data_IF_454717655766
#
_entry.id   IF_454717655766
#
_cell.length_a   1.000
_cell.length_b   1.000
_cell.length_c   1.000
_cell.angle_alpha   90.00
_cell.angle_beta   90.00
_cell.angle_gamma   90.00
#
_symmetry.space_group_name_H-M   'P 1'
#
loop_
_entity.id
_entity.type
_entity.pdbx_description
1 polymer ?
#
# COMPACT_ATOMS: atom_id res chain seq x y z
N UNK A 1 -5.92 45.87 32.93
CA UNK A 1 -5.13 44.82 32.00
C UNK A 1 -5.35 42.98 32.68
N UNK A 2 -5.57 43.17 33.93
CA UNK A 2 -5.42 42.18 34.49
C UNK A 2 -7.56 41.30 34.36
N UNK A 3 -8.18 42.70 34.12
CA UNK A 3 -9.80 42.15 34.60
C UNK A 3 -10.42 41.22 33.98
N UNK A 4 -9.53 41.71 32.15
CA UNK A 4 -10.05 41.80 31.05
C UNK A 4 -9.53 39.81 30.83
N UNK A 5 -8.93 39.55 31.53
CA UNK A 5 -8.13 37.91 31.36
C UNK A 5 -8.52 36.77 32.29
N UNK A 6 -9.05 37.94 33.52
CA UNK A 6 -10.19 36.55 34.32
C UNK A 6 -11.36 36.58 33.95
N UNK A 7 -12.09 37.76 33.40
CA UNK A 7 -13.42 36.91 32.37
C UNK A 7 -13.66 36.02 31.76
N UNK A 8 -12.17 36.62 30.94
CA UNK A 8 -12.25 35.25 29.67
C UNK A 8 -11.80 34.24 29.76
N UNK A 9 -10.94 33.45 31.48
CA UNK A 9 -11.10 32.49 31.79
C UNK A 9 -12.32 32.26 32.50
N UNK A 10 -12.95 32.72 32.87
CA UNK A 10 -14.36 32.36 33.82
C UNK A 10 -15.20 32.09 33.07
N UNK A 11 -15.58 32.68 31.39
CA UNK A 11 -16.28 32.37 30.25
C UNK A 11 -15.97 31.18 29.63
N UNK A 12 -14.59 30.63 29.72
CA UNK A 12 -13.84 29.36 29.11
C UNK A 12 -14.27 28.46 30.08
N UNK A 13 -14.14 28.35 31.47
CA UNK A 13 -14.50 27.38 32.46
C UNK A 13 -16.23 27.08 32.35
N UNK A 14 -16.95 28.16 32.22
CA UNK A 14 -18.50 28.13 31.88
C UNK A 14 -18.63 27.25 30.54
N UNK A 15 -17.79 27.34 29.44
CA UNK A 15 -18.45 26.87 28.22
C UNK A 15 -18.00 25.57 28.78
N UNK A 16 -16.88 24.96 29.28
CA UNK A 16 -16.35 23.77 29.83
C UNK A 16 -17.44 22.67 30.70
N UNK A 17 -17.48 23.66 32.04
CA UNK A 17 -18.71 23.20 32.51
C UNK A 17 -20.11 22.82 32.11
N UNK A 18 -20.84 23.59 30.86
CA UNK A 18 -21.81 22.94 29.95
C UNK A 18 -21.72 21.90 29.06
N UNK A 19 -20.37 21.83 28.44
CA UNK A 19 -20.04 21.08 27.44
C UNK A 19 -20.00 19.64 28.01
N UNK A 20 -19.17 19.69 29.56
CA UNK A 20 -18.80 18.73 30.01
C UNK A 20 -20.50 17.59 30.75
N UNK A 21 -21.52 18.87 30.76
CA UNK A 21 -22.87 18.55 31.30
C UNK A 21 -23.80 17.82 30.21
N UNK A 22 -23.01 18.53 29.20
CA UNK A 22 -23.97 17.83 27.86
C UNK A 22 -23.46 16.55 27.25
N UNK A 23 -21.99 16.07 27.39
CA UNK A 23 -21.10 14.76 27.31
C UNK A 23 -21.68 13.87 28.32
N UNK A 24 -21.58 14.27 29.79
CA UNK A 24 -21.78 13.19 31.00
C UNK A 24 -22.75 13.17 31.65
N UNK A 25 -24.20 14.07 30.55
CA UNK A 25 -25.38 14.00 31.41
C UNK A 25 -25.97 12.42 31.97
N UNK A 26 -25.78 11.74 30.97
CA UNK A 26 -26.39 10.06 31.83
C UNK A 26 -25.46 9.26 32.19
N UNK A 27 -24.36 9.98 32.57
CA UNK A 27 -23.74 9.00 34.02
C UNK A 27 -23.20 9.61 35.02
N UNK A 28 -23.93 11.17 34.81
CA UNK A 28 -24.09 11.99 36.35
C UNK A 28 -25.61 11.80 37.24
N UNK A 29 -24.97 11.39 38.45
CA UNK A 29 -26.22 11.11 39.48
C UNK A 29 -27.15 12.54 39.20
N UNK A 30 -28.19 12.11 39.49
CA UNK A 30 -29.11 13.74 39.52
C UNK A 30 -29.38 14.87 40.84
N UNK A 31 -27.99 14.63 41.60
CA UNK A 31 -27.63 15.57 42.34
C UNK A 31 -26.31 16.45 42.26
N UNK A 32 -25.34 15.60 41.24
CA UNK A 32 -23.69 16.22 40.16
C UNK A 32 -24.54 16.61 39.18
N UNK A 33 -25.62 16.41 39.02
CA UNK A 33 -25.83 17.08 37.48
C UNK A 33 -26.95 18.55 38.80
N UNK A 34 -27.74 18.67 39.04
CA UNK A 34 -27.72 19.95 39.87
C UNK A 34 -26.84 20.60 40.17
N UNK A 35 -26.09 19.93 40.53
CA UNK A 35 -24.70 20.45 41.43
C UNK A 35 -24.05 21.56 40.47
N UNK A 36 -23.74 21.07 39.11
CA UNK A 36 -22.69 21.98 38.02
C UNK A 36 -24.05 22.83 37.26
N UNK A 37 -25.33 22.49 36.91
CA UNK A 37 -26.71 23.40 36.80
C UNK A 37 -26.35 25.10 38.08
N UNK A 38 -26.42 24.71 39.07
CA UNK A 38 -26.42 25.72 39.85
C UNK A 38 -25.11 26.39 40.05
N UNK A 39 -23.86 25.69 40.14
CA UNK A 39 -22.87 26.66 39.55
C UNK A 39 -22.69 27.20 38.50
N UNK A 40 -22.79 26.81 37.22
CA UNK A 40 -23.23 27.53 36.05
C UNK A 40 -24.21 28.55 36.03
N UNK A 41 -25.32 28.68 36.69
CA UNK A 41 -26.19 29.64 36.63
C UNK A 41 -25.42 30.61 37.60
N UNK A 42 -25.23 30.87 38.98
CA UNK A 42 -24.69 31.19 39.44
C UNK A 42 -23.35 32.12 39.25
N UNK A 43 -22.49 31.66 38.61
CA UNK A 43 -21.44 31.87 37.45
C UNK A 43 -21.84 32.68 36.11
N UNK A 44 -23.00 32.59 35.47
CA UNK A 44 -23.47 33.20 34.85
C UNK A 44 -24.13 34.72 34.83
N UNK A 45 -24.86 34.82 36.61
CA UNK A 45 -25.50 35.56 36.87
C UNK A 45 -24.28 36.38 37.29
N UNK A 46 -23.39 36.01 38.10
CA UNK A 46 -22.03 37.15 38.34
C UNK A 46 -21.43 37.76 37.47
N UNK A 47 -21.33 37.05 36.33
CA UNK A 47 -20.71 37.68 34.89
C UNK A 47 -21.54 38.86 34.14
N UNK A 48 -22.58 38.63 34.59
CA UNK A 48 -23.98 39.48 34.03
C UNK A 48 -23.20 41.12 35.11
N UNK A 49 -23.25 40.94 35.85
CA UNK A 49 -23.44 41.51 37.51
C UNK A 49 -22.33 42.30 37.39
N UNK A 50 -20.94 41.74 36.69
CA UNK A 50 -19.46 42.21 36.72
C UNK A 50 -19.16 42.40 38.30
N UNK A 51 -19.68 41.90 38.88
CA UNK A 51 -18.82 41.97 40.47
C UNK A 51 -17.79 40.83 40.18
N UNK A 52 -16.52 41.53 40.39
CA UNK A 52 -15.51 40.43 40.56
C UNK A 52 -15.14 39.77 41.12
N UNK A 53 -15.29 40.09 42.69
CA UNK A 53 -14.65 39.19 44.03
C UNK A 53 -16.31 37.98 43.81
N UNK A 54 -17.34 38.14 42.78
CA UNK A 54 -18.40 37.07 43.19
C UNK A 54 -17.84 36.41 41.93
N UNK A 55 -17.87 36.74 40.63
CA UNK A 55 -17.19 35.95 39.46
C UNK A 55 -16.13 35.24 39.75
N UNK A 56 -14.82 35.80 40.88
CA UNK A 56 -13.72 34.59 41.80
C UNK A 56 -14.39 33.57 42.45
N UNK A 57 -15.16 33.95 43.05
CA UNK A 57 -15.67 32.98 44.34
C UNK A 57 -16.42 32.20 43.19
N UNK A 58 -17.08 32.07 42.66
CA UNK A 58 -18.27 31.13 41.85
C UNK A 58 -17.38 30.77 40.78
N UNK A 59 -16.54 30.99 40.25
CA UNK A 59 -15.51 30.33 39.43
C UNK A 59 -14.86 28.98 40.16
N UNK A 60 -14.13 29.72 41.09
CA UNK A 60 -13.49 28.77 42.03
C UNK A 60 -14.17 27.77 42.77
N UNK A 61 -15.61 27.68 42.97
CA UNK A 61 -16.55 26.49 43.43
C UNK A 61 -17.13 26.02 42.13
N UNK A 62 -17.73 26.87 41.02
CA UNK A 62 -17.72 25.74 40.04
C UNK A 62 -16.67 24.71 39.76
N UNK A 63 -15.12 25.33 39.48
CA UNK A 63 -14.15 24.22 39.35
C UNK A 63 -13.69 23.23 40.11
N UNK A 64 -14.07 23.68 41.19
CA UNK A 64 -14.03 22.73 42.34
C UNK A 64 -14.88 21.74 42.49
N UNK A 65 -16.28 21.95 41.96
CA UNK A 65 -17.33 21.15 41.33
C UNK A 65 -16.70 20.03 40.58
N UNK A 66 -16.49 20.71 39.52
CA UNK A 66 -15.98 20.06 38.70
C UNK A 66 -14.76 18.83 38.43
N UNK A 67 -13.87 19.40 38.99
CA UNK A 67 -12.69 18.43 39.44
C UNK A 67 -13.15 17.59 40.46
N UNK A 68 -14.31 17.60 41.66
CA UNK A 68 -14.53 16.31 42.61
C UNK A 68 -15.31 15.42 41.45
N UNK A 69 -15.84 16.06 40.93
CA UNK A 69 -17.02 14.73 39.53
C UNK A 69 -15.82 14.60 38.24
N UNK A 70 -14.92 14.84 38.42
CA UNK A 70 -13.73 14.53 37.53
C UNK A 70 -12.28 14.27 37.81
N UNK A 71 -12.49 12.83 38.44
CA UNK A 71 -11.73 12.60 38.74
C UNK A 71 -10.23 11.99 37.58
N UNK A 72 -9.52 12.99 37.66
CA UNK A 72 -8.40 12.67 36.96
C UNK A 72 -7.86 11.43 37.02
N UNK A 73 -8.25 10.30 36.37
CA UNK A 73 -8.02 9.09 36.41
C UNK A 73 -6.67 8.57 35.51
N UNK A 74 -6.21 7.84 35.51
CA UNK A 74 -4.98 7.29 34.66
C UNK A 74 -5.93 6.83 33.52
N UNK A 75 -7.27 5.95 33.74
CA UNK A 75 -8.05 5.49 33.09
C UNK A 75 -8.56 6.76 32.41
N UNK A 76 -8.44 7.64 32.41
CA UNK A 76 -9.36 8.75 31.73
C UNK A 76 -8.47 9.47 30.51
N UNK A 77 -7.01 9.40 30.21
CA UNK A 77 -5.96 8.95 29.70
C UNK A 77 -5.61 7.81 28.60
N UNK A 78 -5.58 6.63 29.30
CA UNK A 78 -6.19 5.27 28.27
C UNK A 78 -6.88 5.67 27.58
N UNK A 79 -8.20 5.94 27.75
CA UNK A 79 -9.49 5.94 27.05
C UNK A 79 -9.78 6.80 26.18
N UNK A 80 -9.09 8.04 26.10
CA UNK A 80 -8.49 9.45 25.25
C UNK A 80 -7.69 8.76 24.58
N UNK A 81 -7.09 8.35 24.69
CA UNK A 81 -5.47 7.67 23.62
C UNK A 81 -6.25 6.61 22.95
N UNK A 82 -7.20 5.54 23.53
CA UNK A 82 -8.00 4.10 22.72
C UNK A 82 -9.33 4.89 21.78
N UNK A 83 -9.60 5.74 22.04
CA UNK A 83 -10.69 6.39 21.46
C UNK A 83 -9.85 6.58 20.25
N UNK A 84 -9.08 7.88 20.75
CA UNK A 84 -7.99 8.66 19.36
C UNK A 84 -7.42 7.60 18.26
N UNK A 85 -6.83 6.56 19.13
CA UNK A 85 -6.43 5.46 18.08
C UNK A 85 -8.00 4.59 17.22
N UNK A 86 -8.86 4.71 18.18
CA UNK A 86 -9.96 3.99 17.27
C UNK A 86 -10.34 4.52 16.27
N UNK A 87 -10.81 5.94 16.36
CA UNK A 87 -10.95 7.14 15.65
C UNK A 87 -9.86 6.81 14.04
N UNK A 88 -8.45 6.96 14.62
CA UNK A 88 -7.40 7.16 13.25
C UNK A 88 -7.61 5.42 12.78
N UNK A 89 -8.09 4.31 13.35
CA UNK A 89 -7.81 3.39 12.78
C UNK A 89 -9.36 3.46 11.90
N UNK A 90 -10.19 3.45 12.13
CA UNK A 90 -11.73 3.81 11.53
C UNK A 90 -11.25 4.69 10.08
N UNK A 91 -10.95 5.63 10.07
CA UNK A 91 -10.70 6.19 8.95
C UNK A 91 -9.69 5.77 8.48
N UNK A 92 -8.28 5.05 8.74
CA UNK A 92 -6.99 4.69 7.72
C UNK A 92 -8.20 3.45 7.36
N UNK A 93 -8.42 2.60 7.98
CA UNK A 93 -9.52 1.52 6.89
C UNK A 93 -10.64 1.81 5.99
N UNK A 94 -11.51 3.68 6.14
CA UNK A 94 -12.00 3.68 5.12
C UNK A 94 -11.10 4.31 3.80
N UNK A 95 -10.39 5.25 4.20
CA UNK A 95 -9.14 5.23 3.16
C UNK A 95 -8.92 4.49 2.43
N UNK A 96 -8.42 3.16 3.11
CA UNK A 96 -7.82 2.29 2.36
C UNK A 96 -9.20 1.58 1.41
N UNK A 97 -9.97 1.56 1.78
CA UNK A 97 -11.11 0.68 1.18
C UNK A 97 -11.80 1.06 0.35
N UNK A 98 -12.04 2.44 0.13
CA UNK A 98 -13.00 3.05 -0.43
C UNK A 98 -11.59 4.52 -1.88
N UNK A 99 -10.84 4.76 -1.45
CA UNK A 99 -9.84 6.33 -1.78
C UNK A 99 -8.28 5.47 -2.32
N UNK A 100 -7.60 4.95 -1.34
CA UNK A 100 -6.35 4.68 -2.11
C UNK A 100 -5.51 3.42 -1.18
N UNK A 101 -5.43 2.24 -1.99
CA UNK A 101 -4.82 1.55 -1.92
C UNK A 101 -3.77 1.08 -1.58
N UNK A 102 -2.49 0.81 -0.63
CA UNK A 102 -1.70 0.47 -0.87
C UNK A 102 -1.08 -0.85 -1.52
N UNK A 103 -0.17 -1.51 -2.47
CA UNK A 103 -0.20 -2.52 -3.34
C UNK A 103 1.62 -2.42 -3.47
N UNK A 104 1.92 -3.36 -3.26
CA UNK A 104 3.51 -4.05 -3.97
C UNK A 104 3.54 -4.57 -5.34
N UNK A 105 4.43 -4.16 -5.97
CA UNK A 105 4.84 -4.93 -7.11
C UNK A 105 5.91 -5.97 -6.94
N UNK A 106 5.44 -7.64 -6.93
CA UNK A 106 6.19 -8.71 -6.73
C UNK A 106 6.87 -9.22 -7.85
N UNK A 107 6.85 -8.96 -9.31
CA UNK A 107 7.21 -9.36 -10.12
C UNK A 107 7.73 -8.19 -11.54
N UNK A 108 8.36 -8.64 -12.39
CA UNK A 108 8.72 -7.59 -12.93
C UNK A 108 8.61 -7.24 -15.11
N UNK A 109 7.17 -7.86 -14.73
CA UNK A 109 6.57 -7.73 -15.60
C UNK A 109 5.97 -6.23 -16.06
N UNK A 110 5.65 -5.18 -15.20
CA UNK A 110 6.06 -3.63 -15.34
C UNK A 110 7.44 -2.86 -15.54
N UNK A 111 8.26 -3.32 -15.39
CA UNK A 111 9.35 -2.85 -16.25
C UNK A 111 9.72 -2.22 -17.49
N UNK A 112 10.15 -1.28 -17.40
CA UNK A 112 10.99 -0.49 -17.47
C UNK A 112 10.06 0.72 -16.21
N UNK A 113 8.66 0.83 -16.30
CA UNK A 113 7.38 1.61 -15.26
C UNK A 113 7.45 1.27 -13.96
N UNK A 114 7.75 0.39 -13.97
CA UNK A 114 7.76 -0.44 -12.17
C UNK A 114 8.63 -1.60 -12.07
N UNK A 115 9.34 -1.65 -10.52
CA UNK A 115 10.05 -2.74 -10.55
C UNK A 115 9.07 -3.72 -9.53
N UNK A 116 9.57 -4.65 -9.97
CA UNK A 116 9.34 -5.89 -9.37
C UNK A 116 10.77 -6.17 -8.03
N UNK A 117 10.11 -7.41 -7.58
CA UNK A 117 11.25 -8.17 -6.65
C UNK A 117 12.74 -8.38 -7.26
N UNK A 118 13.93 -7.83 -6.94
CA UNK A 118 14.73 -8.27 -7.95
C UNK A 118 15.93 -8.82 -7.21
N UNK A 119 16.55 -9.83 -7.47
CA UNK A 119 17.83 -10.15 -6.81
C UNK A 119 19.39 -9.40 -7.59
N UNK A 120 20.12 -9.34 -6.83
CA UNK A 120 21.57 -9.04 -7.13
C UNK A 120 22.45 -9.97 -6.68
N UNK A 121 22.99 -10.90 -7.03
CA UNK A 121 23.93 -12.22 -6.55
C UNK A 121 24.91 -11.39 -6.46
N UNK A 122 25.83 -11.53 -5.44
CA UNK A 122 27.33 -11.09 -4.96
C UNK A 122 28.14 -12.14 -4.58
N UNK A 123 29.29 -11.98 -5.17
CA UNK A 123 30.15 -12.91 -4.23
C UNK A 123 30.89 -12.03 -3.24
N UNK A 124 30.38 -10.24 -3.12
CA UNK A 124 31.28 -9.78 -2.18
C UNK A 124 30.83 -9.81 -0.75
N UNK A 125 31.45 -9.38 0.79
CA UNK A 125 30.46 -9.60 1.73
C UNK A 125 29.38 -8.95 1.76
N UNK A 126 28.46 -9.29 2.73
CA UNK A 126 27.49 -8.14 2.90
C UNK A 126 27.88 -6.56 3.62
N UNK A 127 27.90 -5.71 3.15
CA UNK A 127 28.07 -4.44 4.10
C UNK A 127 27.30 -4.80 5.64
N UNK A 128 28.29 -3.36 6.31
CA UNK A 128 27.85 -2.99 7.56
C UNK A 128 26.45 -3.02 7.61
N UNK A 129 25.70 -3.28 9.34
CA UNK A 129 24.44 -2.95 9.46
C UNK A 129 23.95 -1.63 8.98
N UNK A 130 24.87 -0.60 9.59
CA UNK A 130 24.30 0.51 8.89
C UNK A 130 24.05 1.14 7.77
N UNK A 131 25.01 1.03 7.01
CA UNK A 131 24.75 0.76 5.49
C UNK A 131 23.43 -0.12 4.77
N UNK A 132 23.09 -0.99 6.02
CA UNK A 132 22.06 -2.09 5.24
C UNK A 132 20.93 -1.73 5.98
N UNK A 133 20.43 -1.11 6.69
CA UNK A 133 19.72 0.03 7.09
C UNK A 133 19.56 0.38 6.44
N UNK A 134 19.98 2.06 5.69
CA UNK A 134 20.10 2.57 5.16
C UNK A 134 19.95 2.21 3.61
N UNK A 135 20.27 1.70 2.99
CA UNK A 135 20.21 0.80 1.52
C UNK A 135 18.10 0.40 1.62
N UNK A 136 17.99 -0.59 2.88
CA UNK A 136 16.43 -0.45 3.04
C UNK A 136 15.60 0.45 3.26
N UNK A 137 15.92 1.41 4.14
CA UNK A 137 15.38 2.98 4.02
C UNK A 137 15.12 3.44 2.97
N UNK A 138 15.82 3.57 2.27
CA UNK A 138 15.87 4.49 0.94
C UNK A 138 15.88 3.71 -0.56
N UNK A 139 16.26 2.86 -0.38
CA UNK A 139 16.05 2.26 -1.58
C UNK A 139 15.37 0.59 -1.68
N UNK A 140 15.03 0.22 -0.31
CA UNK A 140 13.69 -1.10 0.01
C UNK A 140 14.97 -2.17 -0.46
N UNK A 141 15.88 -2.30 -0.14
CA UNK A 141 17.17 -3.10 -0.47
C UNK A 141 17.77 -3.73 0.63
N UNK A 142 17.57 -5.29 0.99
CA UNK A 142 17.68 -6.17 1.45
C UNK A 142 18.90 -6.90 1.60
N UNK A 143 19.76 -7.08 2.37
CA UNK A 143 21.33 -8.10 1.67
C UNK A 143 20.94 -9.50 2.72
N UNK A 144 20.99 -10.89 1.48
CA UNK A 144 21.33 -12.13 2.17
C UNK A 144 22.96 -12.73 1.72
N UNK A 145 22.96 -13.52 2.59
CA UNK A 145 23.81 -14.10 3.18
C UNK A 145 23.81 -15.65 3.50
N UNK A 146 23.57 -16.53 3.03
CA UNK A 146 23.32 -17.95 2.88
C UNK A 146 24.49 -18.86 2.82
N UNK A 147 25.37 -19.44 3.44
CA UNK A 147 26.63 -20.42 3.15
C UNK A 147 26.04 -21.17 4.16
N UNK A 148 26.46 -22.63 2.94
CA UNK A 148 25.93 -24.27 3.92
C UNK A 148 27.23 -24.22 4.69
N UNK A 149 27.07 -24.52 5.99
CA UNK A 149 27.75 -25.10 7.05
C UNK A 149 28.43 -26.57 7.17
N UNK A 150 27.54 -27.55 6.32
CA UNK A 150 28.20 -29.11 5.86
C UNK A 150 27.41 -29.21 4.40
N UNK A 151 27.93 -30.54 3.77
CA UNK A 151 27.58 -30.74 2.48
C UNK A 151 26.08 -30.92 2.97
N UNK A 152 25.55 -30.47 1.71
CA UNK A 152 23.73 -30.50 2.07
C UNK A 152 23.48 -30.15 0.77
N UNK A 153 22.09 -30.62 0.53
CA UNK A 153 20.86 -30.83 -0.49
C UNK A 153 20.16 -30.21 -0.57
N UNK A 154 19.49 -29.03 -1.09
CA UNK A 154 17.88 -28.40 -1.64
C UNK A 154 17.36 -29.53 -1.73
N UNK A 155 16.06 -29.81 -0.62
CA UNK A 155 15.23 -30.02 -0.98
C UNK A 155 13.86 -29.61 -1.50
N UNK A 156 13.34 -28.46 -0.97
CA UNK A 156 12.20 -27.87 -1.15
C UNK A 156 12.61 -26.60 -0.59
N UNK A 157 12.24 -25.46 -1.57
CA UNK A 157 11.89 -23.72 -1.19
C UNK A 157 10.14 -23.76 -0.76
N UNK A 158 10.22 -23.26 0.45
CA UNK A 158 8.62 -23.22 0.84
C UNK A 158 8.75 -21.29 1.08
N UNK A 159 7.17 -20.98 0.48
CA UNK A 159 7.22 -19.66 0.84
C UNK A 159 6.59 -19.24 2.16
N UNK A 160 7.04 -18.58 2.98
CA UNK A 160 6.81 -18.09 4.39
C UNK A 160 6.28 -16.42 4.16
N UNK A 161 4.82 -16.16 4.58
CA UNK A 161 4.56 -14.96 4.46
C UNK A 161 4.36 -14.27 6.17
N UNK A 162 4.75 -13.23 6.40
CA UNK A 162 4.16 -12.65 7.51
C UNK A 162 4.30 -11.43 7.31
N UNK A 163 3.09 -10.88 8.17
CA UNK A 163 2.12 -9.88 8.38
C UNK A 163 2.34 -9.64 6.21
N UNK A 164 1.14 -9.37 6.27
CA UNK A 164 0.66 -8.99 4.64
C UNK A 164 2.36 -8.74 3.74
N UNK A 165 2.95 -7.68 4.39
CA UNK A 165 3.90 -7.23 3.59
C UNK A 165 5.60 -8.14 3.41
N UNK A 166 5.89 -8.82 4.33
CA UNK A 166 7.39 -9.50 4.18
C UNK A 166 7.22 -11.24 3.54
N UNK A 167 7.88 -11.92 2.71
CA UNK A 167 8.00 -12.54 1.58
C UNK A 167 9.42 -13.37 2.36
N UNK A 168 9.01 -14.37 2.66
CA UNK A 168 10.01 -15.04 3.32
C UNK A 168 10.30 -16.24 2.41
N UNK A 169 11.32 -17.17 1.62
CA UNK A 169 11.50 -18.78 1.72
C UNK A 169 12.17 -19.17 2.76
N UNK A 170 11.82 -20.09 2.86
CA UNK A 170 12.47 -20.92 4.01
C UNK A 170 12.69 -22.25 2.95
N UNK A 171 14.59 -22.34 2.96
CA UNK A 171 15.33 -23.38 2.13
C UNK A 171 14.84 -24.74 3.23
N UNK A 172 14.35 -25.47 2.67
CA UNK A 172 15.16 -26.49 3.46
C UNK A 172 15.49 -27.87 2.55
N UNK A 173 16.46 -28.14 3.43
CA UNK A 173 17.50 -28.79 2.96
C UNK A 173 17.84 -30.30 4.00
N UNK A 174 18.74 -31.03 3.32
CA UNK A 174 18.53 -32.48 4.04
C UNK A 174 18.92 -32.30 5.38
N UNK A 175 19.70 -31.55 6.14
CA UNK A 175 20.49 -31.14 7.31
C UNK A 175 20.32 -30.12 8.00
N UNK A 176 19.93 -29.13 6.90
CA UNK A 176 19.89 -27.52 7.31
C UNK A 176 18.54 -26.61 6.66
N UNK A 177 18.27 -25.98 7.73
CA UNK A 177 17.56 -24.96 7.20
C UNK A 177 17.47 -23.99 7.39
N UNK A 178 17.17 -22.78 6.29
CA UNK A 178 17.54 -21.22 6.34
C UNK A 178 16.71 -20.48 5.76
N UNK A 179 16.35 -19.45 6.78
CA UNK A 179 15.12 -18.35 6.38
C UNK A 179 16.10 -17.54 5.53
N UNK A 180 15.45 -16.80 4.79
CA UNK A 180 16.01 -15.89 3.21
C UNK A 180 15.00 -15.26 3.06
N UNK A 181 14.87 -13.76 3.11
CA UNK A 181 14.31 -12.73 2.87
C UNK A 181 14.78 -12.59 1.38
N UNK A 182 13.50 -13.51 0.64
CA UNK A 182 13.42 -13.31 -0.80
C UNK A 182 12.38 -13.99 -1.04
N UNK A 183 11.34 -14.01 -2.29
CA UNK A 183 10.29 -15.03 -2.60
C UNK A 183 11.31 -15.84 -3.81
N UNK A 184 10.48 -17.65 -3.46
CA UNK A 184 11.49 -18.55 -4.23
C UNK A 184 11.62 -18.56 -5.79
N UNK A 185 10.58 -17.68 -6.18
CA UNK A 185 11.23 -17.44 -7.47
C UNK A 185 12.56 -16.68 -7.69
N UNK A 186 12.41 -15.65 -6.96
CA UNK A 186 14.12 -14.82 -6.95
C UNK A 186 15.53 -15.47 -6.57
N UNK A 187 14.81 -16.30 -5.39
CA UNK A 187 15.93 -17.56 -5.12
C UNK A 187 16.06 -18.26 -6.33
N UNK A 188 15.19 -18.98 -7.13
CA UNK A 188 15.42 -19.51 -8.40
C UNK A 188 16.12 -19.05 -9.30
N UNK A 189 15.74 -17.73 -9.82
CA UNK A 189 15.58 -17.07 -10.91
C UNK A 189 17.11 -16.19 -11.12
N UNK A 190 16.67 -15.56 -9.44
CA UNK A 190 18.38 -14.51 -9.91
C UNK A 190 19.43 -15.45 -8.94
N UNK A 191 19.36 -16.33 -8.06
CA UNK A 191 20.44 -16.41 -7.27
C UNK A 191 20.40 -17.96 -7.56
N UNK A 192 19.89 -18.41 -8.80
CA UNK A 192 20.25 -19.74 -9.17
C UNK A 192 20.05 -21.21 -8.25
N UNK A 193 19.14 -21.26 -6.59
CA UNK A 193 18.83 -21.92 -5.94
C UNK A 193 17.61 -22.43 -6.23
N UNK A 194 17.74 -23.95 -6.67
CA UNK A 194 16.93 -24.32 -6.88
C UNK A 194 16.76 -25.99 -6.36
N UNK A 195 15.60 -27.00 -5.98
CA UNK A 195 15.20 -27.75 -5.49
C UNK A 195 16.19 -29.49 -5.88
N UNK A 196 16.97 -30.36 -5.50
CA UNK A 196 18.13 -31.14 -6.13
C UNK A 196 19.71 -30.82 -6.05
N UNK A 197 19.89 -29.23 -5.66
CA UNK A 197 21.24 -28.70 -6.11
C UNK A 197 21.97 -29.02 -4.90
N UNK A 198 23.05 -29.72 -4.92
CA UNK A 198 24.32 -29.74 -4.07
C UNK A 198 24.97 -28.62 -3.41
N UNK A 199 25.37 -28.56 -2.30
CA UNK A 199 26.44 -27.42 -1.85
C UNK A 199 27.57 -28.10 -0.93
N UNK A 200 28.67 -28.13 -0.97
CA UNK A 200 29.48 -28.07 -0.44
C UNK A 200 29.92 -27.37 1.03
N UNK A 201 30.29 -27.93 1.82
CA UNK A 201 31.11 -27.10 2.94
C UNK A 201 31.05 -26.02 2.96
N UNK A 202 30.96 -24.61 3.47
CA UNK A 202 31.28 -23.18 3.02
C UNK A 202 30.96 -22.58 1.94
N UNK A 203 30.19 -23.25 0.95
CA UNK A 203 29.66 -22.83 -0.20
C UNK A 203 28.58 -21.71 -0.29
N UNK A 204 28.81 -20.88 -0.73
CA UNK A 204 27.71 -20.18 -0.98
C UNK A 204 26.52 -20.75 -1.85
N UNK A 205 25.18 -20.76 -1.13
CA UNK A 205 24.40 -21.19 -1.04
C UNK A 205 23.29 -19.86 -1.98
N UNK A 206 23.31 -18.35 -1.38
CA UNK A 206 22.86 -17.00 -1.57
C UNK A 206 23.65 -16.20 -1.11
N UNK A 207 24.07 -15.15 -1.97
CA UNK A 207 24.61 -14.37 -1.20
C UNK A 207 24.45 -12.92 -2.42
N UNK A 208 24.02 -11.82 -1.69
CA UNK A 208 23.93 -9.99 -2.59
C UNK A 208 22.55 -9.80 -1.52
N UNK A 209 22.33 -8.88 -3.21
CA UNK A 209 21.09 -8.06 -2.31
C UNK A 209 19.34 -8.55 -2.61
N UNK A 210 18.73 -8.39 -2.41
CA UNK A 210 17.46 -8.31 -2.53
C UNK A 210 16.75 -6.95 -2.56
N UNK A 211 16.11 -6.35 -3.68
CA UNK A 211 15.20 -5.29 -4.08
C UNK A 211 13.84 -5.67 -3.54
N UNK A 212 13.15 -5.02 -2.94
CA UNK A 212 11.67 -5.45 -2.73
C UNK A 212 10.73 -5.13 -3.48
N UNK A 213 10.98 -4.68 -4.60
CA UNK A 213 10.27 -3.81 -5.81
C UNK A 213 9.25 -2.53 -5.19
N UNK A 214 8.40 -2.33 -6.58
CA UNK A 214 8.11 -0.96 -6.13
C UNK A 214 6.86 -0.89 -5.19
N UNK A 215 6.69 -0.45 -4.04
CA UNK A 215 5.25 0.11 -3.56
C UNK A 215 4.25 1.31 -4.24
N UNK A 216 2.94 0.56 -4.32
CA UNK A 216 2.00 1.65 -4.85
C UNK A 216 0.97 2.06 -4.15
N UNK A 217 0.35 3.59 -4.82
CA UNK A 217 -1.02 4.05 -4.46
C UNK A 217 -1.66 3.65 -5.66
N UNK A 218 -3.06 3.08 -5.16
CA UNK A 218 -3.87 2.72 -6.65
C UNK A 218 -5.18 3.75 -5.91
N UNK A 219 -5.59 4.05 -6.83
CA UNK A 219 -6.71 5.05 -6.56
C UNK A 219 -7.77 4.14 -7.43
N UNK A 220 -8.82 4.03 -6.13
CA UNK A 220 -10.00 3.55 -6.25
C UNK A 220 -11.47 4.29 -6.51
N UNK A 221 -11.31 5.21 -5.93
CA UNK A 221 -12.35 6.21 -6.56
C UNK A 221 -12.47 6.57 -7.80
N UNK A 222 -11.52 7.36 -8.70
CA UNK A 222 -11.95 7.41 -9.98
C UNK A 222 -12.08 6.71 -10.81
N UNK A 223 -11.94 5.68 -11.10
CA UNK A 223 -13.15 4.70 -11.83
C UNK A 223 -13.99 4.70 -11.25
N UNK A 224 -14.83 4.88 -10.30
CA UNK A 224 -16.26 5.12 -10.02
C UNK A 224 -16.80 6.17 -10.66
N UNK A 225 -16.74 6.85 -11.50
CA UNK A 225 -16.45 8.63 -11.63
C UNK A 225 -16.42 8.47 -12.96
N UNK A 226 -15.31 8.01 -13.18
CA UNK A 226 -14.06 8.67 -15.06
C UNK A 226 -13.73 7.06 -15.32
N UNK A 227 -14.20 7.32 -16.61
CA UNK A 227 -13.90 6.07 -17.53
C UNK A 227 -12.07 6.25 -17.25
N UNK A 228 -11.53 4.62 -17.64
CA UNK A 228 -10.19 4.52 -17.99
C UNK A 228 -9.71 5.29 -19.07
N UNK A 229 -8.34 5.43 -19.01
CA UNK A 229 -7.66 5.93 -20.23
C UNK A 229 -6.87 4.85 -20.72
N UNK A 230 -7.14 5.06 -21.78
CA UNK A 230 -5.68 4.70 -22.64
C UNK A 230 -4.43 5.10 -22.31
N UNK A 231 -3.27 3.92 -22.06
CA UNK A 231 -1.48 4.24 -21.17
C UNK A 231 -1.94 4.34 -19.57
N UNK A 232 -3.35 4.31 -19.03
CA UNK A 232 -2.82 4.13 -17.51
C UNK A 232 -2.67 2.75 -17.04
N UNK A 233 -1.98 2.84 -16.02
CA UNK A 233 -1.31 1.89 -15.50
C UNK A 233 -2.32 1.46 -14.38
N UNK A 234 -3.12 0.13 -14.57
CA UNK A 234 -4.57 -0.04 -13.86
C UNK A 234 -4.06 -1.63 -13.07
N UNK A 235 -4.81 -1.66 -12.13
CA UNK A 235 -4.88 -3.01 -11.10
C UNK A 235 -6.61 -3.46 -11.35
N UNK A 236 -6.43 -4.67 -11.27
CA UNK A 236 -7.37 -5.50 -11.58
C UNK A 236 -7.53 -7.06 -10.81
N UNK A 237 -8.66 -7.43 -10.49
CA UNK A 237 -8.87 -9.04 -10.14
C UNK A 237 -9.07 -9.21 -11.25
N UNK A 238 -8.72 -11.03 -11.04
CA UNK A 238 -8.42 -12.04 -12.12
C UNK A 238 -9.33 -13.15 -11.70
N UNK A 239 -10.32 -12.64 -11.58
CA UNK A 239 -11.47 -13.75 -11.26
C UNK A 239 -11.90 -13.58 -12.13
N UNK A 240 -12.80 -14.72 -13.06
CA UNK A 240 -13.55 -15.08 -14.21
C UNK A 240 -12.81 -14.51 -15.43
N UNK A 241 -10.80 -14.39 -15.76
CA UNK A 241 -10.80 -14.67 -16.30
C UNK A 241 -10.22 -15.71 -16.97
N UNK A 242 -10.70 -16.46 -17.85
CA UNK A 242 -9.80 -17.53 -18.55
C UNK A 242 -8.36 -17.62 -18.90
N UNK A 243 -8.02 -18.66 -17.97
CA UNK A 243 -6.30 -19.03 -18.50
C UNK A 243 -6.07 -18.45 -17.25
N UNK A 244 -6.47 -17.82 -15.95
CA UNK A 244 -5.67 -17.86 -14.97
C UNK A 244 -6.34 -18.22 -13.74
N UNK A 245 -5.90 -18.93 -13.34
CA UNK A 245 -6.00 -19.78 -11.74
C UNK A 245 -6.11 -18.85 -10.42
N UNK A 246 -7.04 -19.54 -10.14
CA UNK A 246 -7.63 -18.91 -8.65
C UNK A 246 -6.65 -19.71 -7.59
N UNK A 247 -5.87 -19.06 -6.83
CA UNK A 247 -5.69 -19.97 -5.76
C UNK A 247 -6.77 -19.91 -4.39
N UNK A 248 -6.89 -21.43 -4.17
CA UNK A 248 -7.84 -22.17 -3.45
C UNK A 248 -8.07 -21.09 -1.97
N UNK A 249 -6.73 -20.30 -1.33
CA UNK A 249 -6.34 -20.49 -0.09
C UNK A 249 -6.41 -18.56 -0.22
N UNK A 250 -5.90 -18.16 -0.94
CA UNK A 250 -5.68 -16.51 -1.28
C UNK A 250 -6.67 -15.97 -2.09
N UNK A 251 -7.93 -16.95 -2.80
CA UNK A 251 -8.58 -16.17 -3.92
C UNK A 251 -7.93 -15.86 -5.51
N UNK A 252 -8.49 -15.00 -5.89
CA UNK A 252 -7.88 -14.19 -6.97
C UNK A 252 -7.25 -13.29 -7.10
N UNK A 253 -6.04 -13.18 -7.47
CA UNK A 253 -5.02 -12.67 -7.22
C UNK A 253 -5.20 -10.92 -8.13
N UNK A 254 -4.14 -9.89 -7.54
CA UNK A 254 -4.97 -8.53 -8.04
C UNK A 254 -3.10 -8.05 -9.12
N UNK A 255 -3.72 -8.15 -10.77
CA UNK A 255 -2.52 -7.99 -11.63
C UNK A 255 -2.44 -6.64 -11.79
N UNK A 256 -1.56 -5.93 -12.44
CA UNK A 256 -1.27 -4.21 -12.42
C UNK A 256 -0.87 -4.74 -13.90
N UNK A 257 -1.17 -3.90 -14.87
CA UNK A 257 -0.96 -3.47 -16.07
C UNK A 257 -0.85 -2.70 -16.41
N UNK A 258 -0.14 -2.18 -18.10
CA UNK A 258 -0.81 -0.79 -18.60
C UNK A 258 -2.07 -1.00 -19.92
N UNK A 259 -3.32 -0.43 -19.64
CA UNK A 259 -4.28 -0.57 -20.11
C UNK A 259 -4.02 0.15 -21.82
N UNK A 260 -3.81 -0.45 -22.58
CA UNK A 260 -3.38 -0.71 -24.05
C UNK A 260 -4.69 -0.53 -24.87
N UNK A 261 -5.84 -1.22 -24.58
CA UNK A 261 -7.40 -0.90 -25.72
C UNK A 261 -7.97 -0.89 -24.82
N UNK A 262 -9.05 0.13 -25.09
CA UNK A 262 -10.30 0.57 -24.65
C UNK A 262 -11.34 -0.29 -25.93
N UNK A 263 -12.98 -0.33 -24.99
CA UNK A 263 -13.71 -0.81 -25.80
C UNK A 263 -13.94 -0.23 -27.23
N UNK A 264 -13.91 -1.30 -27.87
CA UNK A 264 -13.96 -1.30 -29.64
C UNK A 264 -12.74 -1.11 -30.33
N UNK A 265 -11.75 -0.92 -29.21
CA UNK A 265 -10.12 -0.54 -30.44
C UNK A 265 -9.53 -1.68 -31.10
N UNK A 266 -9.36 -1.64 -32.03
CA UNK A 266 -8.44 -2.52 -32.96
C UNK A 266 -6.76 -2.40 -33.15
N UNK A 267 -6.85 -3.55 -32.79
CA UNK A 267 -5.31 -3.89 -31.65
C UNK A 267 -4.68 -4.64 -32.39
N UNK A 268 -2.78 -4.49 -33.08
CA UNK A 268 -2.14 -4.95 -33.78
C UNK A 268 -0.82 -4.86 -33.12
N UNK A 269 0.26 -5.80 -33.05
CA UNK A 269 1.34 -5.84 -33.06
C UNK A 269 2.27 -5.85 -33.78
N UNK A 270 3.32 -5.02 -34.12
CA UNK A 270 4.26 -5.11 -35.01
C UNK A 270 5.36 -4.89 -34.21
N UNK A 271 6.21 -6.03 -34.11
CA UNK A 271 7.37 -5.47 -33.05
C UNK A 271 8.57 -4.73 -34.08
N UNK A 272 8.89 -3.58 -32.85
CA UNK A 272 8.39 -3.37 -31.23
C UNK A 272 7.41 -2.84 -30.89
N UNK A 273 6.65 -2.40 -32.15
CA UNK A 273 5.74 -1.46 -32.11
C UNK A 273 4.07 -1.96 -31.90
N UNK A 274 3.27 -1.21 -31.18
CA UNK A 274 1.81 -1.64 -31.25
C UNK A 274 0.94 -0.48 -32.33
N UNK A 275 0.07 -0.81 -32.61
CA UNK A 275 -0.51 0.20 -32.98
C UNK A 275 -2.62 -0.55 -32.36
N UNK A 276 -2.94 0.87 -32.33
CA UNK A 276 -4.57 1.28 -32.02
C UNK A 276 -5.20 1.64 -33.36
N UNK A 277 -6.02 1.16 -33.69
CA UNK A 277 -7.15 1.64 -35.37
C UNK A 277 -5.90 1.94 -36.33
N UNK A 278 -5.41 1.11 -36.35
CA UNK A 278 -4.00 1.34 -37.79
C UNK A 278 -2.85 2.63 -37.19
N UNK A 279 -3.20 3.37 -36.39
CA UNK A 279 -1.85 4.16 -35.86
C UNK A 279 -1.09 3.88 -34.80
N UNK A 280 0.21 3.88 -34.73
CA UNK A 280 1.28 3.64 -33.51
C UNK A 280 0.65 4.49 -32.26
N UNK A 281 0.37 3.48 -31.55
CA UNK A 281 0.37 3.97 -30.15
C UNK A 281 0.66 5.36 -29.39
N UNK A 282 -0.28 5.91 -29.35
CA UNK A 282 0.21 7.60 -28.83
C UNK A 282 0.36 7.33 -27.12
N UNK A 283 1.67 7.87 -26.26
CA UNK A 283 1.67 7.72 -24.49
C UNK A 283 2.88 8.57 -24.63
N UNK A 284 3.20 8.76 -23.32
CA UNK A 284 4.48 8.45 -22.82
C UNK A 284 5.00 7.00 -22.64
N UNK A 285 4.02 6.34 -21.86
CA UNK A 285 3.90 4.79 -21.30
C UNK A 285 4.42 3.79 -22.77
N UNK A 286 3.57 3.88 -23.79
CA UNK A 286 3.72 3.09 -25.16
C UNK A 286 5.30 3.84 -25.60
N UNK A 287 5.74 4.85 -25.82
CA UNK A 287 6.80 5.26 -26.49
C UNK A 287 7.76 4.76 -25.86
N UNK A 288 7.97 4.38 -24.55
CA UNK A 288 8.74 4.21 -23.63
C UNK A 288 8.91 2.53 -23.75
N UNK A 289 8.31 1.90 -24.00
CA UNK A 289 8.01 0.46 -24.14
C UNK A 289 8.94 0.15 -25.45
N UNK A 290 8.22 0.99 -26.48
CA UNK A 290 8.83 0.62 -27.97
C UNK A 290 9.70 1.44 -28.38
N UNK A 291 10.47 2.19 -27.37
CA UNK A 291 11.84 2.80 -27.27
C UNK A 291 12.82 1.66 -27.42
N UNK A 292 12.69 0.60 -26.94
CA UNK A 292 13.35 -1.14 -27.36
C UNK A 292 14.71 -1.07 -26.60
N UNK A 293 14.45 -0.30 -25.42
CA UNK A 293 16.33 0.18 -25.15
C UNK A 293 16.60 -0.88 -24.17
N UNK A 294 17.24 -1.23 -24.34
CA UNK A 294 18.22 -2.78 -23.49
C UNK A 294 18.31 -2.61 -22.16
N UNK A 295 17.52 -3.60 -21.24
CA UNK A 295 17.40 -5.10 -21.22
C UNK A 295 16.21 -5.32 -22.40
N UNK A 296 15.11 -4.47 -22.37
CA UNK A 296 14.18 -4.62 -23.09
C UNK A 296 13.91 -4.37 -24.56
N UNK A 297 12.95 -4.89 -25.03
CA UNK A 297 12.64 -5.22 -26.78
C UNK A 297 11.33 -4.90 -27.32
N UNK A 298 10.65 -3.77 -26.32
CA UNK A 298 9.66 -3.08 -27.27
C UNK A 298 8.83 -4.86 -27.00
N UNK A 299 7.14 -4.28 -27.53
CA UNK A 299 5.95 -5.07 -27.69
C UNK A 299 6.55 -6.30 -28.32
N UNK A 300 6.21 -7.47 -28.21
CA UNK A 300 6.00 -8.98 -28.53
C UNK A 300 4.87 -9.53 -28.98
N UNK A 301 4.47 -10.24 -29.58
CA UNK A 301 3.97 -11.24 -30.25
C UNK A 301 3.25 -12.36 -28.80
N UNK A 302 1.88 -12.30 -29.49
CA UNK A 302 1.41 -13.19 -28.31
C UNK A 302 1.40 -14.40 -28.60
N UNK A 303 0.32 -15.43 -27.96
CA UNK A 303 0.56 -16.78 -28.03
C UNK A 303 -1.10 -16.79 -28.78
N UNK A 304 -2.13 -16.47 -27.49
CA UNK A 304 -3.27 -16.49 -27.98
C UNK A 304 -4.01 -15.67 -29.03
N UNK A 305 -3.61 -14.44 -28.33
CA UNK A 305 -3.58 -13.23 -28.92
C UNK A 305 -3.31 -12.44 -29.23
N UNK A 306 -2.98 -11.13 -30.15
CA UNK A 306 -2.15 -10.65 -31.09
C UNK A 306 -0.42 -11.43 -31.45
N UNK A 307 -1.01 -13.01 -31.98
CA UNK A 307 -0.16 -13.72 -32.31
C UNK A 307 0.98 -13.42 -33.87
N UNK A 308 0.23 -12.58 -34.42
CA UNK A 308 0.82 -12.22 -36.16
C UNK A 308 0.32 -10.81 -35.90
N UNK A 309 1.76 -10.24 -36.62
CA UNK A 309 1.81 -9.18 -37.25
C UNK A 309 1.08 -8.10 -37.53
N UNK A 310 0.47 -9.21 -38.92
CA UNK A 310 -0.58 -8.27 -39.99
C UNK A 310 -2.35 -9.05 -39.13
N UNK A 311 -2.05 -9.77 -38.07
CA UNK A 311 -3.56 -9.81 -37.77
C UNK A 311 -4.24 -8.81 -36.33
N UNK A 312 -5.10 -7.99 -36.60
CA UNK A 312 -5.49 -7.28 -35.44
C UNK A 312 -6.50 -7.76 -34.74
N UNK A 313 -6.68 -7.51 -33.47
CA UNK A 313 -7.58 -7.62 -32.62
C UNK A 313 -8.61 -6.70 -31.95
N UNK A 314 -10.04 -6.75 -32.51
CA UNK A 314 -10.57 -6.21 -32.27
C UNK A 314 -11.73 -6.21 -30.39
N UNK A 315 -11.24 -5.18 -29.52
CA UNK A 315 -11.34 -5.17 -27.81
C UNK A 315 -12.69 -5.15 -27.99
N UNK A 316 -13.64 -6.07 -26.68
CA UNK A 316 -15.01 -6.36 -26.89
C UNK A 316 -15.65 -4.57 -26.05
N UNK A 317 -17.11 -4.80 -26.41
CA UNK A 317 -17.47 -3.54 -25.83
C UNK A 317 -17.20 -3.55 -24.31
N UNK A 318 -17.05 -4.76 -23.58
CA UNK A 318 -16.99 -4.85 -22.31
C UNK A 318 -15.97 -5.04 -21.38
N UNK A 319 -15.29 -5.07 -22.43
CA UNK A 319 -13.43 -5.38 -21.86
C UNK A 319 -12.42 -4.30 -22.62
N UNK A 320 -11.30 -4.65 -21.56
CA UNK A 320 -10.44 -3.68 -21.39
C UNK A 320 -8.97 -4.85 -21.79
N UNK A 321 -8.13 -4.36 -22.96
CA UNK A 321 -6.95 -5.19 -23.19
C UNK A 321 -5.65 -4.48 -22.41
N UNK A 322 -5.17 -5.32 -21.83
CA UNK A 322 -3.98 -4.83 -20.97
C UNK A 322 -2.87 -5.41 -20.98
N UNK A 323 -1.69 -4.75 -21.12
CA UNK A 323 -0.40 -5.46 -22.00
C UNK A 323 0.60 -4.89 -20.81
N UNK A 324 1.54 -5.95 -20.37
CA UNK A 324 3.13 -5.54 -19.69
C UNK A 324 3.91 -4.51 -20.63
N UNK A 325 4.39 -3.47 -19.79
CA UNK A 325 5.69 -2.89 -20.34
C UNK A 325 6.68 -3.57 -20.64
N UNK A 326 6.67 -4.49 -19.93
CA UNK A 326 8.26 -5.98 -20.27
C UNK A 326 7.42 -6.97 -20.69
N UNK A 327 6.87 -6.21 -21.94
CA UNK A 327 6.40 -7.27 -23.09
C UNK A 327 7.06 -8.80 -23.00
N UNK A 328 8.52 -9.12 -23.45
CA UNK A 328 8.89 -10.76 -23.24
C UNK A 328 8.72 -11.05 -22.04
N UNK A 329 8.55 -10.76 -20.68
CA UNK A 329 8.53 -11.03 -19.38
C UNK A 329 7.30 -10.88 -19.11
N UNK A 330 6.14 -11.08 -19.81
CA UNK A 330 4.86 -10.13 -19.10
C UNK A 330 3.55 -11.58 -19.55
N UNK A 331 2.98 -11.82 -18.51
CA UNK A 331 1.29 -12.51 -18.14
C UNK A 331 0.23 -11.95 -18.65
N UNK A 332 -0.11 -11.76 -19.99
CA UNK A 332 -1.43 -10.33 -19.82
C UNK A 332 -2.25 -10.88 -20.83
N UNK A 333 -2.97 -10.03 -21.68
CA UNK A 333 -3.56 -10.23 -22.42
C UNK A 333 -3.65 -10.96 -23.88
N UNK A 334 -2.44 -10.83 -23.99
CA UNK A 334 -1.83 -11.71 -25.27
C UNK A 334 -2.11 -13.51 -24.97
N UNK A 335 -2.10 -13.75 -23.47
CA UNK A 335 -2.64 -15.05 -23.30
C UNK A 335 -4.12 -15.44 -23.17
N UNK A 336 -4.65 -14.64 -22.16
CA UNK A 336 -5.89 -14.54 -21.16
C UNK A 336 -6.88 -13.71 -21.86
N UNK A 337 -6.20 -13.21 -23.04
CA UNK A 337 -7.87 -12.07 -23.24
C UNK A 337 -8.55 -10.96 -22.76
N UNK A 338 -9.57 -10.42 -22.72
CA UNK A 338 -9.41 -8.77 -22.10
C UNK A 338 -9.74 -8.76 -20.88
N UNK A 339 -9.87 -7.47 -20.00
CA UNK A 339 -10.12 -8.00 -18.46
C UNK A 339 -11.46 -7.63 -18.80
N UNK A 340 -12.73 -8.08 -17.62
CA UNK A 340 -14.07 -7.51 -18.13
C UNK A 340 -13.65 -6.32 -16.77
N UNK A 341 -15.02 -5.41 -17.43
CA UNK A 341 -15.28 -3.88 -16.95
C UNK A 341 -15.17 -4.41 -15.10
N UNK A 342 -16.08 -4.99 -14.78
CA UNK A 342 -16.42 -5.22 -13.40
C UNK A 342 -14.87 -5.82 -12.76
N UNK A 343 -14.05 -6.53 -13.27
CA UNK A 343 -12.52 -6.76 -12.52
C UNK A 343 -11.82 -5.28 -12.19
N UNK A 344 -12.10 -3.95 -12.64
CA UNK A 344 -11.54 -3.00 -12.57
C UNK A 344 -11.10 -2.88 -10.78
N UNK A 345 -9.88 -2.48 -10.78
CA UNK A 345 -9.95 -1.96 -9.11
C UNK A 345 -9.81 -0.62 -8.94
N UNK A 346 -8.51 0.14 -10.07
CA UNK A 346 -8.11 1.25 -9.72
C UNK A 346 -7.11 2.07 -10.98
N UNK A 347 -6.55 2.84 -10.59
CA UNK A 347 -5.43 3.90 -11.18
C UNK A 347 -4.43 3.15 -10.80
N UNK A 348 -3.19 2.70 -10.94
CA UNK A 348 -1.63 3.21 -10.01
C UNK A 348 -1.55 4.65 -10.39
N UNK A 349 -1.17 5.17 -9.20
CA UNK A 349 -1.40 6.67 -8.95
C UNK A 349 0.18 7.18 -8.78
N UNK A 350 0.96 6.39 -8.04
CA UNK A 350 2.16 7.47 -6.88
C UNK A 350 2.72 5.79 -6.62
N UNK A 351 4.26 5.62 -7.11
CA UNK A 351 4.99 4.82 -6.31
C UNK A 351 5.46 6.21 -5.23
N UNK A 352 5.23 5.13 -4.13
CA UNK A 352 5.56 5.98 -2.47
C UNK A 352 6.99 5.25 -1.90
N UNK A 353 7.02 4.07 -2.33
CA UNK A 353 8.70 3.22 -1.26
C UNK A 353 9.06 2.63 -2.99
N UNK A 354 10.33 2.38 -2.94
CA UNK A 354 11.43 2.75 -2.14
C UNK A 354 11.72 4.53 -3.18
N UNK A 355 12.33 5.12 -2.90
CA UNK A 355 13.04 6.62 -2.94
C UNK A 355 14.07 5.92 -4.47
N UNK A 356 13.89 5.65 -5.15
CA UNK A 356 14.35 5.34 -6.57
C UNK A 356 13.91 6.53 -7.55
N UNK A 357 14.43 6.04 -8.80
CA UNK A 357 13.73 6.37 -9.91
C UNK A 357 12.19 6.73 -10.34
N UNK A 358 12.16 5.51 -9.66
CA UNK A 358 10.16 5.73 -10.28
C UNK A 358 9.57 5.98 -8.74
N UNK A 359 10.12 6.97 -7.69
CA UNK A 359 9.46 7.58 -6.75
C UNK A 359 8.42 8.50 -7.46
N UNK A 360 7.22 8.87 -7.37
CA UNK A 360 6.56 9.98 -7.88
C UNK A 360 5.27 9.39 -8.60
N UNK A 361 4.75 10.28 -9.59
CA UNK A 361 3.69 9.64 -10.06
C UNK A 361 3.86 8.81 -11.07
N UNK A 362 3.09 8.12 -11.19
CA UNK A 362 2.95 6.94 -12.09
C UNK A 362 2.74 6.99 -13.83
N UNK A 363 3.26 6.90 -14.80
CA UNK A 363 3.44 7.95 -16.18
C UNK A 363 3.08 6.28 -17.29
#
# INVERSE_FOLDING_TARGET
MFTTRYVKHSRLLLRHAQKYLRYKKDLLSASSREEIVTGIDSLRTALRERDHERIQDRAETLDKTLHKLTPVSWESHWRENCEVILVAIVVAVGIRSYFLQPFKIPTGSMQPTLNGIIGHPSTAPVPNILRQIADFIILGRNYIDVVSRQDDQVLQIAQKKFFFFFTFSRLICQQQNFLVYAPPETLSHDFNVFPGRLYHRDEIIARGAVDTGDQVFVDKFSYNFLKPHRGDVFVFRTNHIFGIREDPETGSPFYIKRLAGLPGDDLRIDPPFLYIDGKIAEGFGFARVMAAKLPYRGYALGRDYLAEPDRSFAVPETGYFALGDNSYNSYDSRYWGPVPEENLVGRGLFVYWPFNRHWGLIR
#
